data_IF_779256475165
#
_entry.id   IF_779256475165
#
_cell.length_a   1.000
_cell.length_b   1.000
_cell.length_c   1.000
_cell.angle_alpha   90.00
_cell.angle_beta   90.00
_cell.angle_gamma   90.00
#
_symmetry.space_group_name_H-M   'P 1'
#
loop_
_entity.id
_entity.type
_entity.pdbx_description
1 polymer ?
#
# COMPACT_ATOMS: atom_id res chain seq x y z
N UNK A 1 -78.50 34.63 3.54
CA UNK A 1 -77.38 35.62 2.78
C UNK A 1 -76.51 34.50 2.94
N UNK A 2 -76.11 33.57 1.65
CA UNK A 2 -74.32 33.26 1.73
C UNK A 2 -74.19 32.03 1.63
N UNK A 3 -74.04 31.45 1.02
CA UNK A 3 -73.33 29.70 0.63
C UNK A 3 -72.12 28.98 1.21
N UNK A 4 -72.02 28.01 1.32
CA UNK A 4 -71.03 27.58 0.84
C UNK A 4 -70.41 26.54 1.86
N UNK A 5 -69.69 25.28 2.13
CA UNK A 5 -69.33 24.35 0.89
C UNK A 5 -68.80 23.74 1.93
N UNK A 6 -69.22 21.71 1.51
CA UNK A 6 -68.66 20.59 2.55
C UNK A 6 -67.53 20.38 1.63
N UNK A 7 -66.34 19.79 2.70
CA UNK A 7 -65.19 18.91 2.19
C UNK A 7 -65.20 18.02 3.27
N UNK A 8 -65.72 16.65 3.30
CA UNK A 8 -65.18 15.57 4.05
C UNK A 8 -63.86 15.02 4.07
N UNK A 9 -62.98 14.99 4.68
CA UNK A 9 -62.06 14.04 5.21
C UNK A 9 -61.93 12.74 5.33
N UNK A 10 -62.03 11.81 4.61
CA UNK A 10 -61.93 10.13 5.12
C UNK A 10 -61.24 10.00 6.10
N UNK A 11 -60.76 9.21 7.25
CA UNK A 11 -59.87 8.85 7.86
C UNK A 11 -59.24 7.61 7.37
N UNK A 12 -58.38 7.25 6.78
CA UNK A 12 -58.11 5.93 6.62
C UNK A 12 -56.56 5.33 7.60
N UNK A 13 -56.71 4.79 8.39
CA UNK A 13 -56.31 3.96 9.40
C UNK A 13 -55.26 3.19 8.42
N UNK A 14 -53.86 3.51 8.56
CA UNK A 14 -53.28 2.34 8.17
C UNK A 14 -52.29 2.19 9.38
N UNK A 15 -52.86 0.51 9.81
CA UNK A 15 -52.37 -0.34 10.79
C UNK A 15 -50.60 -0.90 10.29
N UNK A 16 -49.55 -0.58 11.03
CA UNK A 16 -48.13 -1.10 10.84
C UNK A 16 -48.02 -2.87 11.22
N UNK A 17 -47.95 -3.66 10.02
CA UNK A 17 -47.01 -4.61 9.86
C UNK A 17 -45.61 -4.75 10.15
N UNK A 18 -45.07 -5.02 10.45
CA UNK A 18 -43.70 -4.81 10.56
C UNK A 18 -43.06 -6.19 10.14
N UNK A 19 -41.78 -5.02 9.55
CA UNK A 19 -40.55 -5.86 8.60
C UNK A 19 -39.10 -5.94 9.24
N UNK A 20 -39.16 -6.97 10.26
CA UNK A 20 -37.73 -7.10 11.49
C UNK A 20 -36.98 -7.26 10.17
N UNK A 21 -36.14 -6.82 9.66
CA UNK A 21 -35.00 -6.77 9.05
C UNK A 21 -33.90 -7.52 9.74
N UNK A 22 -33.96 -8.88 9.62
CA UNK A 22 -32.71 -9.80 9.76
C UNK A 22 -31.46 -9.28 9.30
N UNK A 23 -30.82 -8.69 9.72
CA UNK A 23 -28.90 -8.18 9.03
C UNK A 23 -28.45 -9.81 9.23
N UNK A 24 -28.47 -10.49 8.02
CA UNK A 24 -27.42 -11.42 8.15
C UNK A 24 -26.03 -10.69 8.29
N UNK A 25 -24.67 -11.40 8.03
CA UNK A 25 -23.84 -11.18 8.05
C UNK A 25 -23.34 -12.21 6.70
N UNK A 26 -23.17 -10.77 5.72
CA UNK A 26 -22.25 -10.99 4.46
C UNK A 26 -20.81 -12.26 4.93
N UNK A 27 -20.81 -13.30 5.20
CA UNK A 27 -19.72 -14.23 5.04
C UNK A 27 -18.93 -14.23 3.57
N UNK A 28 -18.29 -12.94 3.09
CA UNK A 28 -17.96 -12.95 2.35
C UNK A 28 -16.43 -14.32 2.58
N UNK A 29 -17.20 -15.36 1.66
CA UNK A 29 -16.29 -16.38 1.08
C UNK A 29 -14.90 -16.17 0.16
N UNK A 30 -14.29 -15.56 0.01
CA UNK A 30 -13.35 -15.25 -0.72
C UNK A 30 -12.10 -15.48 -0.05
N UNK A 31 -11.93 -16.96 -0.08
CA UNK A 31 -10.73 -17.60 -0.32
C UNK A 31 -10.31 -18.27 -1.44
N UNK A 32 -10.62 -17.41 -2.28
CA UNK A 32 -9.47 -17.68 -3.76
C UNK A 32 -8.45 -18.66 -3.14
N UNK A 33 -8.06 -20.11 -3.73
CA UNK A 33 -7.28 -20.59 -4.43
C UNK A 33 -5.70 -19.40 -4.50
N UNK A 34 -4.74 -19.65 -3.80
CA UNK A 34 -3.45 -18.67 -4.67
C UNK A 34 -3.31 -19.61 -5.90
N UNK A 35 -3.68 -18.79 -7.07
CA UNK A 35 -3.57 -19.64 -8.64
C UNK A 35 -1.77 -19.28 -8.45
N UNK A 36 -0.75 -19.99 -8.40
CA UNK A 36 0.10 -20.16 -8.78
C UNK A 36 0.47 -20.32 -10.19
N UNK A 37 0.64 -18.78 -10.80
CA UNK A 37 0.86 -18.55 -11.83
C UNK A 37 1.98 -18.72 -11.79
N UNK A 38 2.86 -19.79 -12.56
CA UNK A 38 4.37 -20.05 -12.73
C UNK A 38 5.39 -19.27 -13.64
N UNK A 39 4.80 -17.72 -13.32
CA UNK A 39 5.08 -16.90 -14.52
C UNK A 39 5.38 -15.79 -13.56
N UNK A 40 4.49 -14.97 -12.44
CA UNK A 40 4.71 -14.21 -11.54
C UNK A 40 5.39 -14.55 -10.54
N UNK A 41 6.24 -13.75 -10.09
CA UNK A 41 7.17 -13.79 -9.29
C UNK A 41 6.17 -14.06 -7.77
N UNK A 42 7.28 -14.87 -7.17
CA UNK A 42 6.04 -15.14 -5.39
C UNK A 42 6.67 -13.99 -4.61
N UNK A 43 5.72 -13.47 -3.85
CA UNK A 43 6.52 -12.73 -2.59
C UNK A 43 6.58 -13.80 -1.49
N UNK A 44 6.32 -15.18 -1.39
CA UNK A 44 6.77 -15.96 -0.05
C UNK A 44 8.56 -16.24 -0.37
N UNK A 45 8.87 -16.46 -1.59
CA UNK A 45 10.20 -16.44 -2.03
C UNK A 45 10.88 -15.61 -1.63
N UNK A 46 10.52 -13.89 -1.64
CA UNK A 46 10.66 -12.84 -1.46
C UNK A 46 11.25 -12.36 0.17
N UNK A 47 10.16 -13.19 0.89
CA UNK A 47 9.88 -12.63 2.32
C UNK A 47 10.71 -13.66 3.23
N UNK A 48 10.55 -14.97 2.54
CA UNK A 48 11.95 -16.18 3.39
C UNK A 48 13.34 -16.19 2.98
N UNK A 49 13.73 -15.31 2.11
CA UNK A 49 15.49 -15.08 1.52
C UNK A 49 16.27 -14.77 2.58
N UNK A 50 17.46 -15.73 2.76
CA UNK A 50 17.92 -14.99 3.48
C UNK A 50 18.88 -13.98 3.81
N UNK A 51 18.97 -13.36 2.67
CA UNK A 51 19.49 -11.98 2.68
C UNK A 51 17.81 -10.91 3.91
N UNK A 52 16.95 -11.36 4.14
CA UNK A 52 16.50 -10.52 5.36
C UNK A 52 16.96 -11.58 6.92
N UNK A 53 17.44 -12.25 6.82
CA UNK A 53 18.27 -12.67 8.09
C UNK A 53 17.88 -11.77 9.49
N UNK A 54 18.40 -11.12 9.22
CA UNK A 54 18.66 -9.79 10.34
C UNK A 54 16.98 -8.94 10.42
N UNK A 55 16.45 -9.04 8.87
CA UNK A 55 15.03 -8.51 8.89
C UNK A 55 14.05 -9.26 9.98
N UNK A 56 13.95 -10.68 9.69
CA UNK A 56 13.20 -11.56 10.16
C UNK A 56 12.33 -11.33 11.50
N UNK A 57 13.37 -10.67 12.44
CA UNK A 57 12.95 -10.50 13.80
C UNK A 57 12.23 -9.47 14.26
N UNK A 58 11.98 -8.61 13.14
CA UNK A 58 10.76 -7.59 13.02
C UNK A 58 9.67 -8.00 12.73
N UNK A 59 9.13 -9.52 11.44
CA UNK A 59 8.41 -9.34 10.96
C UNK A 59 7.11 -9.83 11.81
N UNK A 60 7.19 -10.23 13.44
CA UNK A 60 6.42 -10.75 14.19
C UNK A 60 5.47 -9.26 14.04
N UNK A 61 5.85 -8.08 14.17
CA UNK A 61 5.35 -6.81 14.65
C UNK A 61 5.02 -6.00 13.32
N UNK A 62 5.86 -6.49 11.79
CA UNK A 62 5.38 -5.91 10.92
C UNK A 62 4.43 -6.53 10.11
N UNK A 63 4.05 -7.89 10.22
CA UNK A 63 3.26 -8.83 9.78
C UNK A 63 3.62 -8.80 7.90
N UNK A 64 4.14 -8.69 7.51
CA UNK A 64 4.85 -8.16 5.93
C UNK A 64 3.89 -9.01 5.06
N UNK A 65 3.83 -10.07 5.33
CA UNK A 65 2.68 -11.34 4.48
C UNK A 65 1.40 -10.78 4.57
N UNK A 66 0.86 -10.64 5.86
CA UNK A 66 -0.50 -10.12 5.76
C UNK A 66 -1.25 -8.20 5.37
N UNK A 67 0.08 -7.64 5.67
CA UNK A 67 0.10 -6.28 5.14
C UNK A 67 0.00 -5.97 3.50
N UNK A 68 1.37 -6.92 2.95
CA UNK A 68 1.00 -7.27 1.31
C UNK A 68 0.17 -7.26 0.59
N UNK A 69 -0.78 -8.64 1.37
CA UNK A 69 -1.75 -9.54 0.72
C UNK A 69 -3.00 -8.27 1.25
N UNK A 70 -3.14 -7.63 2.13
CA UNK A 70 -4.32 -6.40 2.18
C UNK A 70 -4.20 -5.73 1.58
N UNK A 71 -3.53 -5.24 1.29
CA UNK A 71 -3.08 -4.02 -0.40
C UNK A 71 -3.18 -4.73 -1.92
N UNK A 72 -3.10 -5.92 -1.51
CA UNK A 72 -3.27 -7.09 -2.95
C UNK A 72 -1.91 -6.55 -3.65
N UNK A 73 -0.49 -5.93 -3.40
CA UNK A 73 0.86 -6.50 -4.06
C UNK A 73 0.98 -7.11 -4.99
N UNK A 74 0.69 -6.67 -6.68
CA UNK A 74 1.09 -7.78 -7.23
C UNK A 74 2.42 -7.44 -8.18
N UNK A 75 3.16 -8.27 -8.75
CA UNK A 75 4.70 -8.20 -9.02
C UNK A 75 5.21 -7.71 -10.08
N UNK A 76 3.33 -7.09 -11.07
CA UNK A 76 3.59 -6.75 -12.15
C UNK A 76 2.89 -4.74 -11.65
N UNK A 77 2.94 -4.57 -11.13
CA UNK A 77 2.44 -3.19 -10.64
C UNK A 77 3.95 -2.31 -10.40
N UNK A 78 2.96 -1.19 -10.56
CA UNK A 78 4.19 -0.17 -9.96
C UNK A 78 4.06 0.04 -8.57
N UNK A 79 4.92 0.34 -8.09
CA UNK A 79 4.72 0.39 -6.39
C UNK A 79 5.78 1.16 -5.61
N UNK A 80 5.23 2.52 -4.83
CA UNK A 80 5.91 3.52 -4.47
C UNK A 80 6.34 3.15 -2.74
N UNK A 81 7.72 3.15 -2.25
CA UNK A 81 7.73 2.43 -0.85
C UNK A 81 8.14 4.02 -0.38
N UNK A 82 7.24 4.91 0.42
CA UNK A 82 7.53 6.46 1.08
C UNK A 82 8.29 5.98 2.18
N UNK A 83 9.36 6.36 2.66
CA UNK A 83 10.58 6.79 3.28
C UNK A 83 11.26 5.18 3.99
N UNK A 84 12.10 4.05 2.74
CA UNK A 84 12.44 2.86 2.85
C UNK A 84 13.42 2.84 4.09
N UNK A 85 13.99 3.84 4.33
CA UNK A 85 14.71 4.04 5.85
C UNK A 85 16.05 3.20 5.43
N UNK A 86 16.26 1.89 6.52
CA UNK A 86 17.16 0.67 6.44
C UNK A 86 16.87 -0.29 5.51
N UNK A 87 16.00 -0.01 4.55
CA UNK A 87 15.74 -0.99 3.75
C UNK A 87 14.92 -2.20 3.94
N UNK A 88 14.09 -2.01 4.94
CA UNK A 88 13.43 -3.26 5.82
C UNK A 88 12.52 -3.70 4.80
N UNK A 89 11.26 -2.61 3.87
CA UNK A 89 10.61 -3.38 3.28
C UNK A 89 11.01 -3.37 1.55
N UNK A 90 11.89 -2.07 1.24
CA UNK A 90 12.63 -2.47 0.16
C UNK A 90 13.64 -4.10 0.27
N UNK A 91 13.92 -4.80 0.83
CA UNK A 91 14.36 -6.21 0.93
C UNK A 91 13.27 -7.06 0.25
N UNK A 92 11.76 -6.55 0.56
CA UNK A 92 10.86 -7.71 0.08
C UNK A 92 10.22 -6.96 -1.52
N UNK A 93 9.79 -5.67 -1.71
CA UNK A 93 9.28 -5.15 -2.79
C UNK A 93 10.08 -5.09 -4.09
N UNK A 94 11.53 -4.81 -4.03
CA UNK A 94 11.99 -4.44 -4.96
C UNK A 94 12.64 -5.72 -5.29
N UNK A 95 13.13 -6.71 -4.95
CA UNK A 95 13.04 -8.32 -6.03
C UNK A 95 12.04 -8.79 -6.61
N UNK A 96 10.52 -8.61 -5.28
CA UNK A 96 9.49 -9.12 -6.11
C UNK A 96 9.16 -8.54 -7.28
N UNK A 97 9.10 -6.91 -7.47
CA UNK A 97 8.63 -6.37 -8.66
C UNK A 97 9.75 -6.48 -10.11
N UNK A 98 11.03 -6.64 -9.11
CA UNK A 98 11.91 -6.68 -9.97
C UNK A 98 12.18 -7.26 -11.91
N UNK A 99 10.79 -8.09 -12.06
CA UNK A 99 11.11 -8.78 -13.03
C UNK A 99 10.12 -8.13 -14.15
N UNK A 100 8.38 -7.80 -13.73
CA UNK A 100 7.20 -7.67 -14.39
C UNK A 100 7.13 -6.03 -13.68
N UNK A 101 7.30 -5.37 -13.08
CA UNK A 101 6.71 -4.53 -12.32
C UNK A 101 7.77 -3.07 -12.06
N UNK A 102 7.58 -2.26 -11.26
CA UNK A 102 8.60 -0.99 -11.24
C UNK A 102 8.71 -0.74 -9.46
N UNK A 103 9.75 -0.78 -9.02
CA UNK A 103 9.68 -0.50 -7.53
C UNK A 103 10.66 1.09 -7.91
N UNK A 104 9.69 2.19 -6.82
CA UNK A 104 10.17 3.85 -6.74
C UNK A 104 10.51 3.59 -5.31
N UNK A 105 11.26 4.09 -4.64
CA UNK A 105 11.68 4.99 -3.48
C UNK A 105 10.87 6.49 -3.49
N UNK A 106 10.70 6.78 -2.18
CA UNK A 106 10.25 8.04 -2.18
C UNK A 106 10.76 8.47 -0.67
N UNK A 107 10.97 10.13 -0.62
CA UNK A 107 11.42 10.39 0.73
C UNK A 107 10.63 11.76 0.58
N UNK A 108 10.60 12.86 1.67
CA UNK A 108 10.14 13.89 1.80
C UNK A 108 10.79 14.91 0.48
N UNK A 109 9.82 15.72 0.69
CA UNK A 109 10.80 16.80 -0.17
C UNK A 109 11.65 17.98 0.66
N UNK A 110 13.15 17.60 0.59
CA UNK A 110 13.96 17.93 1.39
C UNK A 110 14.02 19.64 1.16
N UNK A 111 12.99 20.58 0.55
CA UNK A 111 13.22 22.11 0.13
C UNK A 111 12.43 22.69 2.01
N UNK A 112 11.61 21.45 2.65
CA UNK A 112 10.91 21.79 3.71
C UNK A 112 11.49 22.23 4.45
N UNK A 113 12.67 21.73 4.45
CA UNK A 113 13.68 21.97 5.80
C UNK A 113 14.75 22.63 5.92
N UNK A 114 14.98 23.72 7.37
CA UNK A 114 15.65 24.18 7.77
C UNK A 114 16.51 23.19 7.70
N UNK A 115 17.96 23.46 7.75
CA UNK A 115 19.54 22.36 8.07
C UNK A 115 20.39 23.14 8.60
N UNK A 116 20.84 22.59 9.62
CA UNK A 116 22.19 23.00 10.50
C UNK A 116 23.51 23.39 9.99
N UNK A 117 23.89 23.38 8.90
CA UNK A 117 25.01 23.58 8.13
C UNK A 117 24.72 22.76 6.53
N UNK A 118 25.44 23.02 5.22
CA UNK A 118 25.53 22.24 4.16
C UNK A 118 25.78 20.85 4.30
N UNK A 119 26.80 20.99 5.37
CA UNK A 119 26.94 19.03 5.00
C UNK A 119 25.68 18.38 5.60
N UNK A 120 24.46 18.73 6.26
CA UNK A 120 23.79 18.32 6.38
C UNK A 120 22.78 18.17 5.34
N UNK A 121 22.49 19.59 4.58
CA UNK A 121 21.65 19.65 3.47
C UNK A 121 22.52 18.76 2.44
N UNK A 122 23.43 18.59 1.94
CA UNK A 122 24.17 17.70 1.13
C UNK A 122 23.66 16.37 0.86
N UNK A 123 24.10 15.82 2.47
CA UNK A 123 23.28 14.33 2.70
C UNK A 123 22.30 14.03 2.67
N UNK A 124 21.38 15.16 2.85
CA UNK A 124 19.54 14.83 2.37
C UNK A 124 19.55 14.65 1.00
N UNK A 125 20.17 15.79 0.57
CA UNK A 125 19.54 16.12 -0.71
C UNK A 125 19.82 15.11 -1.68
N UNK A 126 21.24 14.74 -1.61
CA UNK A 126 22.30 13.19 -2.05
C UNK A 126 20.99 12.17 -1.69
N UNK A 127 20.25 11.84 -1.06
CA UNK A 127 19.24 10.42 -0.99
C UNK A 127 19.26 9.71 -2.22
N UNK A 128 18.41 10.33 -3.47
CA UNK A 128 18.03 9.92 -4.19
C UNK A 128 19.30 9.35 -5.15
N UNK A 129 20.55 9.80 -5.21
CA UNK A 129 21.39 9.33 -5.72
C UNK A 129 21.85 8.07 -5.33
N UNK A 130 22.21 8.30 -3.99
CA UNK A 130 23.00 7.65 -3.25
C UNK A 130 22.22 5.94 -2.96
N UNK A 131 20.50 6.24 -2.76
CA UNK A 131 20.23 4.92 -2.50
C UNK A 131 19.98 3.65 -3.53
N UNK A 132 20.02 3.72 -4.75
CA UNK A 132 19.77 3.37 -5.49
C UNK A 132 21.36 1.84 -5.50
N UNK A 133 22.34 2.45 -4.99
CA UNK A 133 23.61 1.92 -4.83
C UNK A 133 23.20 0.62 -3.48
N UNK A 134 22.71 1.64 -2.57
CA UNK A 134 22.23 1.01 -1.32
C UNK A 134 21.49 -0.05 -1.48
N UNK A 135 20.36 -0.07 -2.10
CA UNK A 135 19.44 -0.93 -2.45
C UNK A 135 19.81 -2.22 -3.56
N UNK A 136 20.90 -2.08 -4.02
CA UNK A 136 21.63 -3.17 -5.08
C UNK A 136 22.48 -3.89 -3.51
N UNK A 137 23.32 -2.61 -2.85
CA UNK A 137 24.10 -4.05 -1.73
C UNK A 137 23.11 -4.73 -0.90
N UNK A 138 22.06 -4.34 -0.95
CA UNK A 138 21.27 -4.85 0.25
C UNK A 138 20.93 -5.98 -1.11
N UNK A 139 19.88 -6.05 -2.29
CA UNK A 139 19.36 -6.49 -2.72
C UNK A 139 19.50 -7.60 -4.13
N UNK A 140 20.94 -7.27 -4.65
CA UNK A 140 21.67 -7.69 -5.57
C UNK A 140 20.89 -6.90 -7.36
N UNK A 141 19.74 -6.60 -6.60
CA UNK A 141 18.72 -6.12 -8.15
C UNK A 141 19.73 -4.60 -8.57
N UNK A 142 19.57 -5.05 -9.55
CA UNK A 142 20.50 -3.84 -10.79
C UNK A 142 19.88 -2.26 -10.44
N UNK A 143 21.16 -2.05 -10.34
CA UNK A 143 20.78 0.26 -9.97
C UNK A 143 20.01 0.39 -11.00
N UNK A 144 19.98 -0.21 -12.24
CA UNK A 144 19.01 0.54 -13.40
C UNK A 144 17.87 0.33 -13.45
N UNK A 145 17.22 -0.93 -12.38
CA UNK A 145 15.92 -0.96 -12.02
C UNK A 145 15.45 -0.10 -10.24
N UNK A 146 16.00 0.76 -10.20
CA UNK A 146 16.18 1.27 -9.09
C UNK A 146 15.87 3.10 -9.14
N UNK A 147 14.55 3.49 -9.18
CA UNK A 147 14.29 4.23 -9.06
C UNK A 147 13.70 5.11 -7.78
N UNK A 148 14.82 6.47 -7.63
CA UNK A 148 14.92 6.95 -6.11
C UNK A 148 14.35 8.40 -6.42
N UNK A 149 13.38 9.23 -6.03
CA UNK A 149 12.70 10.68 -5.81
C UNK A 149 12.67 11.24 -4.43
N UNK A 150 12.91 12.92 -4.65
CA UNK A 150 11.84 13.33 -3.71
C UNK A 150 10.73 13.32 -3.39
N UNK A 151 9.92 13.41 -2.70
CA UNK A 151 8.26 13.47 -3.24
C UNK A 151 7.52 14.86 -4.14
N UNK A 152 8.47 16.14 -4.28
CA UNK A 152 8.51 16.99 -5.55
C UNK A 152 9.28 16.90 -6.39
N UNK A 153 10.09 15.90 -6.82
CA UNK A 153 10.52 15.22 -7.65
C UNK A 153 10.03 13.54 -8.57
N UNK A 154 8.65 13.40 -8.28
CA UNK A 154 7.84 12.19 -9.05
C UNK A 154 7.59 12.82 -10.71
N UNK A 155 8.27 11.82 -10.99
CA UNK A 155 8.05 11.81 -12.65
C UNK A 155 6.80 11.81 -13.27
#
# INVERSE_FOLDING_TARGET
MIRKLFLARATLAFLAAGLTVGAMPAMANHHGKMSMDKGKSDIHSALMHERRAEDKARDKYRHPAKTLQFFDVQPDQTVVEYGPGGGWYTRILLPYLAQNGTYIAINADSSKYDFPNDEAKARIQSWPQRFPKSANEWTGVDVAKIHAFESDELP
#
